data_IF_617142776337
#
_entry.id   IF_617142776337
#
_cell.length_a   1.000
_cell.length_b   1.000
_cell.length_c   1.000
_cell.angle_alpha   90.00
_cell.angle_beta   90.00
_cell.angle_gamma   90.00
#
_symmetry.space_group_name_H-M   'P 1'
#
loop_
_entity.id
_entity.type
_entity.pdbx_description
1 polymer ?
#
# COMPACT_ATOMS: atom_id res chain seq x y z
N UNK A 1 8.41 19.30 8.15
CA UNK A 1 8.47 19.26 6.53
C UNK A 1 7.25 18.71 5.85
N UNK A 2 6.54 19.13 5.13
CA UNK A 2 5.41 18.11 4.44
C UNK A 2 6.11 17.47 3.14
N UNK A 3 5.65 16.05 3.51
CA UNK A 3 5.78 15.06 2.63
C UNK A 3 4.93 15.74 1.14
N UNK A 4 5.76 15.35 0.66
CA UNK A 4 5.15 15.76 -1.31
C UNK A 4 3.82 14.79 -1.32
N UNK A 5 2.86 14.73 -2.29
CA UNK A 5 2.28 12.87 -2.87
C UNK A 5 3.13 12.22 -3.70
N UNK A 6 4.15 12.80 -4.49
CA UNK A 6 4.86 11.94 -5.20
C UNK A 6 5.84 11.70 -4.26
N UNK A 7 6.45 11.99 -3.40
CA UNK A 7 7.24 11.05 -2.66
C UNK A 7 6.67 10.70 -2.17
N UNK A 8 5.67 10.54 -1.31
CA UNK A 8 4.76 9.50 -0.09
C UNK A 8 4.21 8.48 -1.05
N UNK A 9 3.97 8.51 -2.96
CA UNK A 9 3.59 7.43 -3.56
C UNK A 9 4.88 6.60 -4.26
N UNK A 10 5.89 7.27 -3.95
CA UNK A 10 7.33 6.30 -4.35
C UNK A 10 7.22 5.64 -2.87
N UNK A 11 7.54 6.47 -1.52
CA UNK A 11 7.68 5.20 -0.40
C UNK A 11 6.80 4.04 -0.14
N UNK A 12 5.80 4.65 -0.41
CA UNK A 12 4.30 3.30 -0.91
C UNK A 12 4.65 2.30 -1.36
N UNK A 13 5.12 2.69 -2.66
CA UNK A 13 5.64 1.86 -3.38
C UNK A 13 6.39 1.14 -3.29
N UNK A 14 7.65 1.21 -2.39
CA UNK A 14 9.09 0.75 -1.87
C UNK A 14 8.41 -0.64 -0.82
N UNK A 15 7.70 0.29 -0.01
CA UNK A 15 7.00 -0.68 0.83
C UNK A 15 5.93 -1.82 0.51
N UNK A 16 5.17 -1.46 -0.52
CA UNK A 16 4.95 -2.66 -1.38
C UNK A 16 5.75 -3.61 -1.81
N UNK A 17 6.38 -3.12 -2.76
CA UNK A 17 7.37 -4.14 -3.29
C UNK A 17 8.14 -4.82 -2.24
N UNK A 18 8.91 -4.41 -1.24
CA UNK A 18 9.91 -4.64 -0.50
C UNK A 18 8.57 -5.88 0.73
N UNK A 19 7.61 -5.74 1.02
CA UNK A 19 6.79 -6.15 1.86
C UNK A 19 6.57 -8.00 0.86
N UNK A 20 5.82 -7.52 -0.09
CA UNK A 20 5.07 -8.68 -1.15
C UNK A 20 6.72 -9.32 -1.68
N UNK A 21 7.61 -9.25 -2.10
CA UNK A 21 8.72 -9.93 -2.36
C UNK A 21 9.34 -10.83 -1.02
N UNK A 22 9.04 -10.10 -0.09
CA UNK A 22 9.34 -10.97 1.54
C UNK A 22 8.04 -11.97 1.62
N UNK A 23 6.96 -11.44 1.39
CA UNK A 23 5.96 -12.23 1.86
C UNK A 23 5.19 -13.64 0.88
N UNK A 24 5.22 -13.16 -0.58
CA UNK A 24 5.04 -14.24 -1.35
C UNK A 24 5.94 -14.45 -2.17
N UNK A 25 7.19 -14.00 -2.25
CA UNK A 25 8.19 -14.20 -3.08
C UNK A 25 8.31 -13.62 -4.31
N UNK A 26 7.88 -12.38 -4.35
CA UNK A 26 7.68 -11.66 -5.29
C UNK A 26 9.04 -10.86 -5.99
N UNK A 27 9.72 -12.13 -6.51
CA UNK A 27 11.32 -11.92 -7.18
C UNK A 27 11.29 -10.67 -8.02
N UNK A 28 11.91 -9.38 -7.69
CA UNK A 28 12.40 -8.26 -8.64
C UNK A 28 11.17 -7.45 -9.35
N UNK A 29 10.07 -7.48 -8.74
CA UNK A 29 8.89 -6.28 -8.84
C UNK A 29 9.62 -5.15 -8.45
N UNK A 30 10.25 -3.64 -9.65
CA UNK A 30 10.34 -2.94 -9.42
C UNK A 30 9.59 -1.51 -8.90
N UNK A 31 9.62 -0.75 -7.73
CA UNK A 31 8.31 -0.12 -6.68
C UNK A 31 7.65 0.78 -8.08
N UNK A 32 8.37 1.13 -8.64
CA UNK A 32 7.46 1.96 -9.89
C UNK A 32 6.43 1.34 -10.17
N UNK A 33 6.46 -0.10 -10.59
CA UNK A 33 5.18 -0.80 -10.75
C UNK A 33 3.73 -0.89 -9.95
N UNK A 34 4.61 -0.53 -8.88
CA UNK A 34 3.13 -0.39 -8.19
C UNK A 34 2.41 0.83 -7.76
N UNK A 35 2.97 1.93 -8.86
CA UNK A 35 2.05 3.36 -8.80
C UNK A 35 0.60 2.96 -9.03
N UNK A 36 0.38 2.22 -10.14
CA UNK A 36 -0.97 2.03 -10.56
C UNK A 36 -1.84 1.65 -9.48
N UNK A 37 -1.85 0.22 -8.76
CA UNK A 37 -2.09 -0.14 -7.81
C UNK A 37 -2.50 0.99 -6.56
N UNK A 38 -1.66 1.57 -6.54
CA UNK A 38 -1.33 2.96 -5.19
C UNK A 38 -2.62 3.48 -5.88
N UNK A 39 -2.61 4.08 -7.22
CA UNK A 39 -3.12 5.24 -7.43
C UNK A 39 -4.66 4.99 -7.38
N UNK A 40 -5.18 3.79 -7.91
CA UNK A 40 -5.89 3.27 -8.05
C UNK A 40 -6.98 2.87 -6.61
N UNK A 41 -6.49 2.57 -5.32
CA UNK A 41 -7.17 2.71 -4.19
C UNK A 41 -6.72 4.19 -3.57
N UNK A 42 -5.62 4.83 -3.56
CA UNK A 42 -5.55 5.91 -2.84
C UNK A 42 -5.65 7.24 -3.52
N UNK A 43 -5.92 7.25 -5.21
CA UNK A 43 -6.08 8.42 -6.11
C UNK A 43 -4.63 8.70 -6.44
N UNK A 44 -4.86 9.47 -7.40
CA UNK A 44 -3.14 10.03 -7.99
C UNK A 44 -2.48 11.06 -7.25
N UNK A 45 -3.17 11.28 -5.68
CA UNK A 45 -2.22 12.30 -5.02
C UNK A 45 -2.59 11.78 -3.80
N UNK A 46 -2.35 10.84 -2.91
CA UNK A 46 -2.45 10.31 -1.91
C UNK A 46 -2.09 11.17 -1.06
N UNK A 47 -2.95 11.18 0.35
CA UNK A 47 -2.87 12.26 1.03
C UNK A 47 -2.22 11.01 2.76
N UNK A 48 -1.69 11.68 3.46
CA UNK A 48 -2.01 10.57 5.46
C UNK A 48 -3.73 10.34 5.47
N UNK A 49 -3.92 11.13 5.40
CA UNK A 49 -5.31 11.60 5.81
C UNK A 49 -6.41 10.21 4.06
N UNK A 50 -6.50 10.53 3.40
CA UNK A 50 -6.86 8.94 2.40
C UNK A 50 -6.46 7.85 2.56
N UNK A 51 -4.96 7.64 2.88
CA UNK A 51 -4.72 6.04 3.40
C UNK A 51 -5.11 5.55 4.59
N UNK A 52 -5.22 6.61 5.79
CA UNK A 52 -6.00 6.25 7.07
C UNK A 52 -7.37 6.27 6.57
N UNK A 53 -7.99 6.32 6.11
CA UNK A 53 -9.34 5.98 5.81
C UNK A 53 -9.91 5.15 5.05
N UNK A 54 -8.73 4.44 3.93
CA UNK A 54 -8.77 3.32 3.57
C UNK A 54 -7.91 2.04 4.43
N UNK A 55 -7.42 2.27 5.52
CA UNK A 55 -6.94 1.54 6.23
C UNK A 55 -7.86 1.42 7.79
N UNK A 56 -8.75 2.18 7.82
CA UNK A 56 -10.04 2.48 8.71
C UNK A 56 -11.24 1.94 8.34
N UNK A 57 -11.55 1.63 6.68
CA UNK A 57 -12.70 1.60 6.18
C UNK A 57 -12.85 0.18 6.31
N UNK A 58 -13.73 -0.54 6.37
CA UNK A 58 -13.88 -2.11 6.66
C UNK A 58 -13.60 -2.74 5.14
N UNK A 59 -13.78 -2.06 4.13
CA UNK A 59 -13.79 -2.54 2.46
C UNK A 59 -12.37 -1.85 1.73
N UNK A 60 -11.87 -1.57 2.55
CA UNK A 60 -10.50 -0.55 1.86
C UNK A 60 -9.03 -1.76 1.86
N UNK A 61 -8.84 -2.44 3.24
CA UNK A 61 -7.79 -3.46 2.73
C UNK A 61 -7.96 -4.61 1.93
N UNK A 62 -9.45 -5.08 1.93
CA UNK A 62 -10.31 -6.20 0.77
C UNK A 62 -10.08 -5.21 -0.97
N UNK A 63 -10.21 -4.03 -0.73
CA UNK A 63 -10.05 -2.88 -2.58
C UNK A 63 -8.79 -3.27 -2.46
N UNK A 64 -7.59 -3.09 -1.88
CA UNK A 64 -6.49 -3.03 -2.07
C UNK A 64 -5.78 -4.68 -2.06
N UNK A 65 -6.34 -5.37 -1.50
CA UNK A 65 -5.60 -6.82 -1.85
C UNK A 65 -6.42 -7.35 -2.84
N UNK A 66 -7.66 -7.03 -3.55
CA UNK A 66 -8.23 -7.19 -4.81
C UNK A 66 -7.21 -6.15 -6.10
N UNK A 67 -6.78 -5.04 -5.92
CA UNK A 67 -6.17 -4.21 -6.99
C UNK A 67 -5.02 -5.33 -6.98
N UNK A 68 -4.15 -5.60 -5.87
CA UNK A 68 -2.82 -5.87 -6.15
C UNK A 68 -3.00 -7.52 -7.16
N UNK A 69 -3.94 -8.27 -6.20
CA UNK A 69 -4.18 -9.47 -7.13
C UNK A 69 -4.38 -9.29 -8.45
N UNK A 70 -5.18 -8.65 -8.33
CA UNK A 70 -5.53 -8.55 -10.48
C UNK A 70 -4.46 -8.01 -11.23
N UNK A 71 -3.54 -6.90 -10.46
CA UNK A 71 -2.11 -6.65 -10.88
C UNK A 71 -0.92 -7.84 -11.18
N UNK A 72 -1.14 -8.21 -10.25
CA UNK A 72 0.20 -9.59 -9.88
C UNK A 72 -0.49 -10.76 -10.54
N UNK A 73 -1.51 -10.49 -11.32
CA UNK A 73 -2.28 -11.87 -11.99
C UNK A 73 -2.80 -13.02 -10.69
N UNK A 74 -2.30 -13.10 -9.53
CA UNK A 74 -2.70 -13.84 -8.44
C UNK A 74 -3.70 -13.51 -7.59
N UNK A 75 -3.75 -14.37 -6.63
CA UNK A 75 -4.87 -14.52 -5.64
C UNK A 75 -4.55 -14.70 -3.72
N UNK A 76 -2.80 -14.30 -3.98
CA UNK A 76 -2.34 -14.89 -2.93
C UNK A 76 -2.51 -13.47 -1.53
N UNK A 77 -2.56 -12.45 -2.24
CA UNK A 77 -2.43 -11.20 -1.35
C UNK A 77 -4.05 -11.54 -0.68
N UNK A 78 -3.90 -11.88 0.78
CA UNK A 78 -4.98 -12.01 1.72
C UNK A 78 -5.70 -10.75 1.76
N UNK A 79 -6.83 -10.71 2.80
CA UNK A 79 -7.00 -9.22 3.11
C UNK A 79 -6.35 -9.03 4.16
N UNK A 80 -5.94 -9.97 5.07
CA UNK A 80 -5.09 -9.50 6.43
C UNK A 80 -3.54 -9.28 6.13
N UNK A 81 -3.07 -9.90 4.83
CA UNK A 81 -1.85 -9.46 4.39
C UNK A 81 -1.81 -7.73 3.92
N UNK A 82 -2.88 -7.52 2.96
CA UNK A 82 -3.68 -6.18 2.57
C UNK A 82 -3.75 -5.03 3.71
N UNK A 83 -3.70 -5.52 4.99
CA UNK A 83 -4.31 -5.10 5.82
C UNK A 83 -2.83 -4.65 7.24
N UNK A 84 -1.77 -6.16 6.80
CA UNK A 84 -0.26 -5.69 7.45
C UNK A 84 0.51 -5.07 6.96
N UNK A 85 0.61 -4.75 4.96
CA UNK A 85 0.86 -4.08 4.33
C UNK A 85 0.30 -2.69 4.64
N UNK A 86 -0.65 -2.03 4.81
CA UNK A 86 -1.63 -0.88 4.75
C UNK A 86 -0.71 -0.13 6.55
N UNK A 87 -0.95 -1.03 7.06
CA UNK A 87 0.09 -0.98 8.78
C UNK A 87 1.42 -0.71 8.24
N UNK A 88 2.01 -0.89 7.93
CA UNK A 88 3.80 -1.21 7.91
C UNK A 88 3.99 0.72 6.72
N UNK A 89 2.91 0.66 6.04
CA UNK A 89 3.15 1.29 5.24
C UNK A 89 2.79 3.11 5.80
N UNK A 90 1.71 2.76 6.66
CA UNK A 90 1.18 3.81 7.54
C UNK A 90 2.25 4.48 8.70
N UNK A 91 2.88 2.88 9.48
CA UNK A 91 3.96 3.54 10.54
C UNK A 91 5.08 3.98 9.75
N UNK A 92 5.25 3.30 8.71
CA UNK A 92 6.55 3.83 7.88
C UNK A 92 6.47 5.74 7.63
N UNK A 93 5.38 5.83 6.85
CA UNK A 93 5.47 7.39 6.13
C UNK A 93 5.16 8.60 7.43
N UNK A 94 4.33 8.22 8.40
CA UNK A 94 3.58 8.80 9.01
C UNK A 94 3.83 8.45 10.74
N UNK A 95 4.72 7.36 10.82
CA UNK A 95 4.73 7.25 12.65
C UNK A 95 3.39 6.22 13.01
N UNK A 96 3.71 5.43 14.38
CA UNK A 96 2.84 4.54 14.99
C UNK A 96 1.67 5.08 15.28
N UNK A 97 1.75 6.85 15.77
CA UNK A 97 0.82 7.49 16.24
C UNK A 97 -0.55 7.46 15.91
N UNK A 98 -0.49 7.14 14.03
CA UNK A 98 -1.64 7.32 13.42
C UNK A 98 -2.33 6.03 12.89
N UNK A 99 -2.34 4.87 13.67
CA UNK A 99 -2.83 3.63 13.53
C UNK A 99 -3.20 3.25 15.21
N UNK A 100 -2.62 4.06 16.22
CA UNK A 100 -3.24 3.78 17.63
C UNK A 100 -4.62 3.89 17.84
#
# INVERSE_FOLDING_TARGET
MTMSSDQLTHNMAQDFSEFLTNTIGLDDAPADEFFDPIAAVFGNAPTQASVVAVFKSHDGPNRLASKLNDWLETNDVTDSLARQLLEIMIVNNFGPDVIA
#
